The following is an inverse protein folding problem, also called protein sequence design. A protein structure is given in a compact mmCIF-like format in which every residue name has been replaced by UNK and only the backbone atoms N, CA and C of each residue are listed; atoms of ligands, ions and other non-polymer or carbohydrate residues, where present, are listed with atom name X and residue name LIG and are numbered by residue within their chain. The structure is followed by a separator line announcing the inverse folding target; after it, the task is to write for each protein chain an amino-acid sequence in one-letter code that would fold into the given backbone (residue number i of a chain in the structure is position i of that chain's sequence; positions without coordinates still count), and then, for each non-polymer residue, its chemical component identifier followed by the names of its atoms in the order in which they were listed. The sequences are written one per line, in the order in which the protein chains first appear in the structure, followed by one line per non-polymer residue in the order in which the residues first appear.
data_IF_730803228375
#
_entry.id   IF_730803228375
#
_cell.length_a   1.000
_cell.length_b   1.000
_cell.length_c   1.000
_cell.angle_alpha   90.00
_cell.angle_beta   90.00
_cell.angle_gamma   90.00
#
_symmetry.space_group_name_H-M   'P 1'
#
loop_
_entity.id
_entity.type
_entity.pdbx_description
1 polymer ?
#
# COMPACT_ATOMS: atom_id res chain seq x y z
N UNK A 1 0.45 3.96 -12.48
CA UNK A 1 0.65 2.90 -11.35
C UNK A 1 2.44 2.15 -11.56
N UNK A 2 3.05 2.17 -10.76
CA UNK A 2 4.89 1.69 -11.09
C UNK A 2 4.71 0.44 -10.40
N UNK A 3 5.22 -0.68 -11.73
CA UNK A 3 5.54 -1.89 -11.35
C UNK A 3 6.83 -2.14 -11.26
N UNK A 4 7.30 -3.29 -10.99
CA UNK A 4 8.69 -3.92 -11.46
C UNK A 4 8.79 -5.39 -11.33
N UNK A 5 9.78 -5.99 -11.82
CA UNK A 5 10.22 -7.51 -11.88
C UNK A 5 10.43 -8.32 -10.73
N UNK A 6 10.68 -7.33 -9.60
CA UNK A 6 10.88 -7.81 -8.23
C UNK A 6 10.29 -7.05 -7.11
N UNK A 7 11.23 -7.93 -5.59
CA UNK A 7 10.84 -6.45 -4.60
C UNK A 7 12.59 -6.44 -4.85
N UNK A 8 12.67 -4.77 -3.80
CA UNK A 8 13.73 -4.46 -4.18
C UNK A 8 14.41 -3.33 -5.13
N UNK A 9 13.83 -3.50 -5.91
CA UNK A 9 14.16 -3.08 -7.56
C UNK A 9 13.80 -1.66 -7.43
N UNK A 10 13.32 -0.73 -6.68
CA UNK A 10 13.48 0.76 -6.50
C UNK A 10 11.79 1.48 -6.68
N UNK A 11 11.01 0.16 -6.96
CA UNK A 11 9.89 1.04 -6.82
C UNK A 11 9.52 2.08 -5.83
N UNK A 12 9.39 1.75 -4.88
CA UNK A 12 9.21 2.87 -3.67
C UNK A 12 9.86 3.99 -3.89
N UNK A 13 11.01 4.04 -3.96
CA UNK A 13 12.04 5.31 -4.29
C UNK A 13 11.38 6.18 -5.36
N UNK A 14 11.16 5.57 -6.62
CA UNK A 14 10.86 6.07 -7.72
C UNK A 14 9.49 6.55 -7.85
N UNK A 15 8.58 5.74 -7.12
CA UNK A 15 7.27 6.61 -6.57
C UNK A 15 7.07 7.77 -5.65
N UNK A 16 8.12 7.77 -4.93
CA UNK A 16 8.47 9.25 -4.04
C UNK A 16 9.04 10.39 -5.01
N UNK A 17 9.60 9.91 -5.82
CA UNK A 17 10.66 10.27 -6.85
C UNK A 17 9.33 11.05 -7.45
N UNK A 18 8.06 10.49 -8.35
CA UNK A 18 7.20 10.77 -8.92
C UNK A 18 6.13 11.97 -8.35
N UNK A 19 5.73 11.37 -6.73
CA UNK A 19 5.00 12.53 -6.00
C UNK A 19 5.34 13.69 -5.95
N UNK A 20 6.99 13.60 -5.42
CA UNK A 20 7.48 15.18 -5.01
C UNK A 20 7.32 15.66 -6.51
N UNK A 21 8.12 15.10 -7.68
CA UNK A 21 7.85 15.79 -9.09
C UNK A 21 5.98 16.57 -8.99
N UNK A 22 5.48 16.00 -9.18
CA UNK A 22 4.41 16.56 -9.35
C UNK A 22 3.66 17.37 -8.40
N UNK A 23 3.98 17.14 -6.99
CA UNK A 23 3.87 18.13 -6.36
C UNK A 23 4.45 19.14 -6.90
N UNK A 24 5.40 19.51 -6.83
CA UNK A 24 6.18 20.22 -7.26
C UNK A 24 5.81 21.04 -8.14
N UNK A 25 5.57 20.34 -9.43
CA UNK A 25 4.85 20.92 -10.34
C UNK A 25 3.57 21.75 -10.60
N UNK A 26 2.84 21.77 -9.33
CA UNK A 26 1.54 22.09 -8.77
C UNK A 26 0.28 21.14 -8.52
N UNK A 27 0.63 20.09 -8.72
CA UNK A 27 -0.96 19.17 -8.77
C UNK A 27 -0.91 18.49 -7.54
N UNK A 28 -2.39 18.25 -6.91
CA UNK A 28 -2.82 17.35 -5.70
C UNK A 28 -1.98 16.02 -5.98
N UNK A 29 -1.29 15.73 -5.51
CA UNK A 29 -0.92 14.08 -5.59
C UNK A 29 -0.76 13.47 -4.27
N UNK A 30 -1.06 12.56 -4.64
CA UNK A 30 -1.67 11.07 -3.46
C UNK A 30 -0.46 9.93 -4.34
N UNK A 31 -0.01 9.09 -2.75
CA UNK A 31 0.53 7.78 -3.15
C UNK A 31 -0.57 6.73 -2.64
N UNK A 32 -0.52 5.88 -3.15
CA UNK A 32 -1.28 4.72 -2.71
C UNK A 32 -0.43 3.29 -3.01
N UNK A 33 -0.31 2.34 -2.13
CA UNK A 33 -0.08 0.99 -2.44
C UNK A 33 -1.07 -0.13 -1.59
N UNK A 34 -1.69 -0.74 -2.37
CA UNK A 34 -3.08 -1.32 -1.67
C UNK A 34 -2.74 -2.48 -0.56
N UNK A 35 -1.61 -2.98 -0.95
CA UNK A 35 -0.94 -4.32 0.61
C UNK A 35 0.25 -3.66 0.07
N UNK A 36 0.97 -3.87 1.71
CA UNK A 36 2.44 -3.77 1.64
C UNK A 36 2.94 -5.20 2.79
N UNK A 37 4.12 -5.37 2.36
CA UNK A 37 4.70 -6.55 3.42
C UNK A 37 5.66 -5.76 3.98
N UNK A 38 5.82 -5.27 5.49
CA UNK A 38 7.08 -4.79 5.52
C UNK A 38 7.01 -5.38 7.24
N UNK A 39 8.03 -5.12 8.01
CA UNK A 39 8.13 -5.77 9.09
C UNK A 39 8.18 -3.68 10.28
N UNK A 40 9.09 -3.02 9.17
CA UNK A 40 8.75 -1.72 9.65
C UNK A 40 8.01 -1.24 9.17
N UNK A 41 6.93 -0.13 10.30
CA UNK A 41 5.70 0.41 10.30
C UNK A 41 6.03 2.07 10.65
N UNK A 42 5.50 2.88 10.22
CA UNK A 42 4.99 4.02 10.93
C UNK A 42 3.97 4.19 11.17
N UNK A 43 4.16 4.72 12.40
CA UNK A 43 2.24 5.67 13.23
C UNK A 43 1.81 6.86 13.03
N UNK A 44 0.54 6.94 12.53
CA UNK A 44 -0.06 8.02 12.23
C UNK A 44 -0.21 9.06 13.73
N UNK A 45 -0.25 10.59 13.45
CA UNK A 45 -0.88 11.26 14.55
C UNK A 45 -1.99 10.29 15.13
N UNK A 46 -3.11 9.74 14.58
CA UNK A 46 -4.07 9.15 15.00
C UNK A 46 -3.96 7.65 15.52
N UNK A 47 -2.43 6.99 16.09
CA UNK A 47 -1.93 6.11 15.99
C UNK A 47 -2.40 4.48 15.40
N UNK A 48 -2.42 4.77 14.68
CA UNK A 48 -2.78 4.05 13.21
C UNK A 48 -1.45 3.46 12.56
N UNK A 49 -1.27 2.12 12.13
CA UNK A 49 -0.02 1.85 11.70
C UNK A 49 -0.08 2.13 9.76
N UNK A 50 0.58 2.25 9.37
CA UNK A 50 1.37 1.92 7.50
C UNK A 50 2.45 1.74 7.70
N UNK A 51 2.62 1.08 5.95
CA UNK A 51 3.82 1.42 5.64
C UNK A 51 4.65 2.44 5.75
N UNK A 52 5.95 2.68 6.15
CA UNK A 52 6.76 3.51 6.39
C UNK A 52 7.27 4.49 4.71
N UNK A 53 7.45 3.14 3.69
CA UNK A 53 7.78 3.96 2.65
C UNK A 53 6.26 4.57 1.99
N UNK A 54 5.31 3.94 2.80
CA UNK A 54 4.03 4.89 1.98
C UNK A 54 4.01 6.37 2.73
N UNK A 55 4.25 6.38 4.24
CA UNK A 55 4.67 7.42 4.65
C UNK A 55 5.64 8.63 4.29
N UNK A 56 6.83 8.08 3.79
CA UNK A 56 7.85 8.56 3.42
C UNK A 56 7.05 9.27 1.70
N UNK A 57 6.29 8.44 0.78
CA UNK A 57 5.52 8.87 -0.42
C UNK A 57 5.28 9.88 0.21
N UNK A 58 4.01 9.74 0.98
CA UNK A 58 3.26 11.40 1.57
C UNK A 58 3.93 12.55 2.13
N UNK A 59 4.32 12.52 2.56
CA UNK A 59 5.60 13.42 2.58
C UNK A 59 5.98 14.01 1.17
N UNK A 60 6.16 13.39 0.85
CA UNK A 60 7.09 13.97 -0.68
C UNK A 60 6.13 14.54 -1.28
N UNK A 61 4.61 14.60 -0.72
CA UNK A 61 3.55 14.92 -1.77
C UNK A 61 3.09 16.14 -0.40
N UNK A 62 4.15 16.47 0.36
CA UNK A 62 3.38 17.66 1.28
C UNK A 62 2.51 17.00 2.24
N UNK A 63 1.76 15.87 2.18
CA UNK A 63 0.49 15.23 2.83
C UNK A 63 1.00 14.46 4.67
N UNK A 64 0.04 14.60 5.01
CA UNK A 64 0.26 13.98 6.21
C UNK A 64 -0.11 12.37 5.72
N UNK A 65 0.69 11.32 6.16
CA UNK A 65 0.80 9.99 5.76
C UNK A 65 -0.97 9.64 6.68
N UNK A 66 -1.68 9.13 5.81
CA UNK A 66 -2.89 8.51 5.76
C UNK A 66 -3.39 6.87 5.71
N UNK A 67 -3.98 5.96 6.33
CA UNK A 67 -3.57 4.55 6.29
C UNK A 67 -4.49 4.41 4.74
N UNK A 68 -5.39 4.88 4.39
CA UNK A 68 -5.92 4.35 3.34
C UNK A 68 -4.96 4.66 1.88
N UNK A 69 -3.92 5.44 2.07
CA UNK A 69 -2.47 5.44 0.94
C UNK A 69 -1.88 4.29 1.43
N UNK A 70 -2.35 3.24 2.37
CA UNK A 70 -1.40 1.94 2.82
C UNK A 70 -2.69 1.18 3.28
N UNK A 71 -3.88 0.45 2.87
CA UNK A 71 -4.74 0.16 3.58
C UNK A 71 -4.79 -0.98 3.95
N UNK A 72 -3.91 -1.91 3.59
CA UNK A 72 -3.21 -3.45 3.77
C UNK A 72 -1.87 -3.95 4.26
N UNK A 73 -1.37 -3.79 5.44
CA UNK A 73 -0.17 -4.18 5.51
C UNK A 73 -0.03 -5.54 6.63
N UNK A 74 1.04 -5.97 5.99
CA UNK A 74 1.67 -7.53 6.72
C UNK A 74 2.86 -7.43 6.97
N UNK A 75 2.52 -7.80 8.56
CA UNK A 75 3.77 -7.69 9.48
C UNK A 75 4.43 -9.23 9.17
N UNK A 76 5.15 -10.08 8.40
CA UNK A 76 5.65 -11.36 8.28
C UNK A 76 5.90 -11.82 10.19
N UNK A 77 5.34 -13.11 11.04
CA UNK A 77 5.44 -13.00 12.24
C UNK A 77 6.11 -14.30 12.78
N UNK A 78 7.04 -15.24 11.55
CA UNK A 78 7.29 -16.46 11.35
C UNK A 78 6.50 -17.36 11.34
N UNK A 79 6.88 -18.70 10.90
CA UNK A 79 5.94 -19.76 10.85
C UNK A 79 4.91 -19.86 9.97
N UNK A 80 5.12 -19.30 8.70
CA UNK A 80 4.32 -18.53 7.67
C UNK A 80 3.18 -18.00 8.13
N UNK A 81 3.17 -17.13 9.09
CA UNK A 81 1.74 -16.21 9.67
C UNK A 81 2.46 -14.77 9.54
N UNK A 82 1.43 -14.32 9.36
CA UNK A 82 1.22 -12.61 9.35
C UNK A 82 0.50 -11.99 9.93
N UNK A 83 0.66 -10.59 10.90
CA UNK A 83 -0.12 -10.13 11.37
C UNK A 83 -0.45 -9.06 10.43
N UNK A 84 -1.89 -9.31 10.22
CA UNK A 84 -2.69 -8.65 9.11
C UNK A 84 -2.88 -7.03 9.26
N UNK A 85 -2.71 -6.04 9.51
CA UNK A 85 -3.35 -4.80 9.81
C UNK A 85 -4.06 -4.30 8.66
N UNK A 86 -5.28 -3.42 9.10
CA UNK A 86 -6.43 -3.15 7.85
C UNK A 86 -6.86 -2.19 8.30
N UNK A 87 -6.90 -0.55 7.12
CA UNK A 87 -6.79 0.76 7.99
C UNK A 87 -5.92 1.01 8.97
N UNK A 88 -4.83 0.71 9.25
CA UNK A 88 -3.97 0.70 10.30
C UNK A 88 -4.72 0.03 11.89
N UNK A 89 -5.00 -0.75 11.58
CA UNK A 89 -5.70 -1.52 12.82
C UNK A 89 -5.22 -2.85 12.54
N UNK A 90 -4.54 -3.91 13.94
CA UNK A 90 -4.61 -5.16 13.92
C UNK A 90 -5.56 -5.90 13.48
N UNK A 91 -5.99 -6.46 12.50
CA UNK A 91 -7.16 -7.67 12.97
C UNK A 91 -6.51 -9.04 13.28
N UNK A 92 -5.83 -9.35 13.96
CA UNK A 92 -4.65 -10.49 14.41
C UNK A 92 -3.56 -10.84 13.63
N UNK A 93 -3.33 -12.30 14.36
CA UNK A 93 -2.39 -13.31 13.23
C UNK A 93 -2.99 -14.34 12.21
N UNK A 94 -2.88 -14.37 10.77
CA UNK A 94 -3.19 -15.25 10.02
C UNK A 94 -1.62 -15.63 8.97
N UNK A 95 -2.15 -16.98 8.99
CA UNK A 95 -1.74 -17.75 7.88
C UNK A 95 -2.31 -17.43 6.44
N UNK A 96 -1.34 -17.73 5.30
CA UNK A 96 -1.94 -17.46 3.95
C UNK A 96 -3.14 -17.76 3.68
N UNK A 97 -3.23 -18.90 4.16
CA UNK A 97 -5.36 -19.79 3.88
C UNK A 97 -6.42 -18.70 4.23
N UNK A 98 -6.32 -17.99 5.67
CA UNK A 98 -7.16 -17.52 6.54
C UNK A 98 -7.25 -16.21 6.10
N UNK A 99 -6.12 -15.25 4.91
CA UNK A 99 -5.90 -14.21 4.66
C UNK A 99 -6.20 -14.39 2.93
N UNK A 100 -6.36 -15.20 2.01
CA UNK A 100 -7.09 -15.31 0.93
C UNK A 100 -8.62 -15.58 0.90
N UNK A 101 -9.27 -16.23 2.58
CA UNK A 101 -10.20 -16.50 3.09
C UNK A 101 -11.22 -15.42 3.27
N UNK A 102 -10.50 -14.06 3.29
CA UNK A 102 -11.48 -12.35 3.22
C UNK A 102 -10.64 -11.70 2.36
N UNK A 103 -10.34 -12.50 0.92
CA UNK A 103 -9.56 -11.41 -0.01
C UNK A 103 -10.91 -10.81 -0.60
N UNK A 104 -12.58 -10.68 -0.20
CA UNK A 104 -13.37 -10.16 -1.56
C UNK A 104 -13.25 -9.06 -0.50
N UNK A 105 -13.29 -9.32 1.20
CA UNK A 105 -13.52 -7.71 1.92
C UNK A 105 -12.12 -6.98 1.80
N UNK A 106 -10.97 -7.82 1.71
CA UNK A 106 -9.54 -6.74 1.25
C UNK A 106 -10.05 -6.01 0.08
N UNK A 107 -10.26 -6.56 -0.73
CA UNK A 107 -10.84 -6.14 -2.35
C UNK A 107 -11.18 -4.98 -1.81
N UNK A 108 -13.04 -4.65 -1.48
CA UNK A 108 -13.18 -4.15 -1.16
C UNK A 108 -12.79 -2.59 -0.03
N UNK A 109 -11.89 -3.06 0.51
CA UNK A 109 -11.23 -1.64 1.33
C UNK A 109 -10.46 -1.48 0.46
N UNK A 110 -9.94 -2.06 -0.10
CA UNK A 110 -8.69 -1.15 -1.43
C UNK A 110 -9.13 -0.32 -2.33
N UNK A 111 -10.47 -0.73 -3.05
CA UNK A 111 -11.01 -0.16 -4.13
C UNK A 111 -11.90 1.12 -3.33
N UNK A 112 -12.35 1.13 -1.59
CA UNK A 112 -12.75 2.26 -1.28
C UNK A 112 -11.69 3.08 -1.20
N UNK A 113 -10.53 2.87 -0.36
CA UNK A 113 -9.68 3.61 -0.60
C UNK A 113 -8.82 4.51 -1.73
N UNK A 114 -8.86 3.61 -2.63
CA UNK A 114 -8.53 4.17 -4.15
C UNK A 114 -9.58 5.16 -4.43
N UNK A 115 -10.47 4.93 -4.10
CA UNK A 115 -11.89 5.70 -4.84
C UNK A 115 -11.66 7.10 -3.94
N UNK A 116 -11.63 7.03 -2.51
CA UNK A 116 -11.69 8.02 -2.08
C UNK A 116 -10.29 9.08 -1.95
N UNK A 117 -8.95 8.50 -2.48
CA UNK A 117 -7.87 9.23 -2.55
C UNK A 117 -7.94 9.52 -4.50
N UNK A 118 -8.67 9.01 -5.20
CA UNK A 118 -9.21 9.30 -6.63
C UNK A 118 -9.77 10.79 -6.31
N UNK A 119 -11.07 10.59 -5.81
CA UNK A 119 -12.11 12.15 -5.04
C UNK A 119 -11.36 12.81 -4.67
N UNK A 120 -10.22 13.06 -3.75
CA UNK A 120 -9.57 13.82 -3.11
C UNK A 120 -8.43 14.59 -3.96
N UNK A 121 -7.84 13.80 -4.42
CA UNK A 121 -6.42 14.37 -5.59
C UNK A 121 -6.70 14.07 -6.96
N UNK A 122 -5.88 15.46 -7.75
CA UNK A 122 -5.76 15.51 -9.53
C UNK A 122 -5.05 13.75 -9.65
N UNK A 123 -4.24 13.04 -9.04
CA UNK A 123 -3.38 12.20 -8.96
C UNK A 123 -2.95 11.46 -8.35
N UNK A 124 -2.94 10.14 -8.61
CA UNK A 124 -2.68 9.10 -7.65
C UNK A 124 -1.61 8.35 -8.32
N UNK A 125 -0.55 8.28 -7.55
CA UNK A 125 1.02 7.34 -7.85
C UNK A 125 0.42 5.99 -7.43
N UNK A 126 0.21 4.98 -7.96
CA UNK A 126 0.30 4.10 -7.54
C UNK A 126 1.48 3.12 -7.50
N UNK A 127 1.91 2.26 -6.35
CA UNK A 127 2.77 1.60 -6.26
C UNK A 127 2.36 -0.16 -6.35
N UNK A 128 2.87 -0.61 -7.32
CA UNK A 128 2.89 -2.53 -6.95
C UNK A 128 3.37 -3.16 -6.13
N UNK A 129 3.53 -4.38 -6.44
CA UNK A 129 3.93 -4.94 -5.12
C UNK A 129 4.63 -6.52 -6.09
N UNK A 130 6.16 -7.20 -5.60
CA UNK A 130 6.19 -8.07 -5.87
C UNK A 130 6.24 -7.98 -7.91
N UNK A 131 6.39 -9.02 -8.42
CA UNK A 131 6.09 -8.91 -9.93
C UNK A 131 4.97 -9.31 -10.30
N UNK A 132 4.39 -8.55 -11.54
CA UNK A 132 3.00 -8.82 -11.93
C UNK A 132 3.07 -9.73 -12.72
N UNK A 133 4.66 -10.35 -13.35
CA UNK A 133 4.20 -11.98 -14.16
C UNK A 133 4.09 -13.05 -13.33
N UNK A 134 3.70 -13.04 -12.36
CA UNK A 134 3.49 -13.96 -11.19
C UNK A 134 2.22 -14.76 -11.83
N UNK A 135 1.82 -15.16 -12.96
CA UNK A 135 0.55 -15.60 -13.19
C UNK A 135 -0.45 -16.57 -12.33
N UNK A 136 -0.01 -17.54 -11.87
CA UNK A 136 -0.26 -17.98 -10.49
C UNK A 136 -1.08 -17.44 -9.44
N UNK A 137 -0.45 -15.92 -9.20
CA UNK A 137 -1.06 -15.28 -8.09
C UNK A 137 -2.14 -13.99 -8.56
N UNK A 138 -2.40 -14.33 -9.64
CA UNK A 138 -3.31 -13.23 -10.44
C UNK A 138 -4.46 -13.32 -9.80
N UNK A 139 -5.40 -13.67 -9.57
CA UNK A 139 -6.28 -14.34 -9.30
C UNK A 139 -7.04 -13.73 -7.81
N UNK A 140 -5.52 -12.93 -6.77
CA UNK A 140 -5.47 -13.04 -5.47
C UNK A 140 -4.61 -11.95 -4.98
N UNK A 141 -4.26 -11.16 -6.55
CA UNK A 141 -3.13 -9.98 -6.43
C UNK A 141 -4.02 -8.71 -6.41
N UNK A 142 -4.31 -8.45 -5.13
CA UNK A 142 -4.63 -6.89 -4.64
C UNK A 142 -4.18 -5.72 -5.37
N UNK A 143 -2.52 -5.79 -5.97
CA UNK A 143 -1.66 -4.60 -5.71
C UNK A 143 -1.63 -4.97 -7.03
N UNK A 144 -1.61 -5.20 -8.51
CA UNK A 144 -0.57 -4.91 -9.26
C UNK A 144 -2.23 -5.02 -10.52
N UNK A 145 -3.32 -5.62 -10.19
CA UNK A 145 -4.64 -5.55 -11.00
C UNK A 145 -5.54 -4.22 -10.91
#
# INVERSE_FOLDING_TARGET
MIQGTGSGVGKSLLTAAFCRYFYKAGYKVAPFKAQNMALNSFVTERGEEMGRAQAYQAEACGLKPEVIMNPIMLKPSGNNNSQVIVLGKPEGSRNAKDFYARHIRHKEIVTQSLDELRNKYELVIIEGAGSPAEINLREWDLVNM
#
